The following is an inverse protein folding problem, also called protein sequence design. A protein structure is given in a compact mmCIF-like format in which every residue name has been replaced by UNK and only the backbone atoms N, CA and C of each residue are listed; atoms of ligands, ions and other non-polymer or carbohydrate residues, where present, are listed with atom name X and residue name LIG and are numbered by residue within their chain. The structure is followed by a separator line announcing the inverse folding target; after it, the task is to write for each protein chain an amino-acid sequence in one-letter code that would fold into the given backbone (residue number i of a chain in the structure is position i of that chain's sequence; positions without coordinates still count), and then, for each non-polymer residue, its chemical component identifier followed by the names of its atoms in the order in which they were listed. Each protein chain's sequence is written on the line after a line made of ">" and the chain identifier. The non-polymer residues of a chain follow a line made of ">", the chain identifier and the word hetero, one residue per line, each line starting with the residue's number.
data_IF_641008940279
#
_entry.id   IF_641008940279
#
_cell.length_a   1.000
_cell.length_b   1.000
_cell.length_c   1.000
_cell.angle_alpha   90.00
_cell.angle_beta   90.00
_cell.angle_gamma   90.00
#
_symmetry.space_group_name_H-M   'P 1'
#
loop_
_entity.id
_entity.type
_entity.pdbx_description
1 polymer ?
#
# COMPACT_ATOMS: atom_id res chain seq x y z
N UNK A 1 7.81 -12.89 -14.89
CA UNK A 1 7.63 -12.87 -13.58
C UNK A 1 6.12 -12.76 -13.11
N UNK A 2 5.34 -12.17 -14.13
CA UNK A 2 3.44 -12.16 -13.52
C UNK A 2 3.25 -13.83 -13.60
N UNK A 3 3.95 -15.04 -14.56
CA UNK A 3 3.44 -16.27 -14.19
C UNK A 3 3.90 -16.99 -13.28
N UNK A 4 4.84 -16.37 -11.95
CA UNK A 4 5.20 -16.65 -10.76
C UNK A 4 4.15 -16.20 -9.58
N UNK A 5 2.76 -15.25 -10.26
CA UNK A 5 1.88 -15.43 -9.34
C UNK A 5 0.49 -15.93 -10.11
N UNK A 6 0.71 -16.69 -10.73
CA UNK A 6 -0.49 -17.80 -11.08
C UNK A 6 -0.36 -18.83 -10.74
N UNK A 7 -1.25 -19.01 -9.84
CA UNK A 7 -2.54 -20.32 -8.80
C UNK A 7 -1.81 -19.62 -7.95
N UNK A 8 -1.33 -18.65 -7.44
CA UNK A 8 -0.68 -18.32 -5.98
C UNK A 8 -1.82 -18.09 -4.76
N UNK A 9 -2.18 -18.80 -3.90
CA UNK A 9 -3.26 -19.00 -3.73
C UNK A 9 -3.05 -18.20 -1.96
N UNK A 10 -4.21 -17.48 -1.85
CA UNK A 10 -4.38 -16.29 -0.68
C UNK A 10 -5.59 -15.81 -0.14
N UNK A 11 -5.36 -14.92 0.22
CA UNK A 11 -6.85 -14.72 1.28
C UNK A 11 -7.08 -13.62 1.82
N UNK A 12 -7.99 -12.95 1.49
CA UNK A 12 -8.43 -11.39 1.69
C UNK A 12 -8.26 -11.35 3.33
N UNK A 13 -7.90 -9.88 3.51
CA UNK A 13 -7.75 -9.53 4.74
C UNK A 13 -7.97 -8.11 4.76
N UNK A 14 -8.75 -7.17 5.61
CA UNK A 14 -9.02 -6.31 6.09
C UNK A 14 -7.27 -5.23 7.05
N UNK A 15 -7.71 -3.88 6.56
CA UNK A 15 -6.38 -3.34 6.40
C UNK A 15 -7.14 -1.72 6.98
N UNK A 16 -7.04 -1.90 8.62
CA UNK A 16 -7.32 -0.34 8.98
C UNK A 16 -5.59 0.84 9.28
N UNK A 17 -6.60 1.71 8.57
CA UNK A 17 -5.78 3.33 8.23
C UNK A 17 -6.34 4.22 9.55
N UNK A 18 -5.33 4.47 10.81
CA UNK A 18 -5.35 5.30 11.66
C UNK A 18 -4.05 5.98 12.12
N UNK A 19 -3.19 6.15 11.34
CA UNK A 19 -1.96 6.85 11.10
C UNK A 19 -2.04 7.99 10.67
N UNK A 20 -2.00 9.17 10.35
CA UNK A 20 -1.07 10.73 9.20
C UNK A 20 -0.25 10.68 9.37
N UNK A 21 0.69 10.90 8.43
CA UNK A 21 2.18 11.31 8.50
C UNK A 21 2.56 12.26 7.06
N UNK A 22 3.69 13.03 6.84
CA UNK A 22 3.98 13.46 6.11
C UNK A 22 5.80 13.40 5.89
N UNK A 23 6.04 13.20 4.52
CA UNK A 23 7.66 13.51 4.83
C UNK A 23 7.87 14.64 3.08
N UNK A 24 9.08 15.03 3.31
CA UNK A 24 9.81 15.56 2.10
C UNK A 24 10.23 14.17 1.51
N UNK A 25 10.43 15.40 -0.42
CA UNK A 25 11.08 14.11 -1.24
C UNK A 25 12.40 13.88 -1.03
N UNK A 26 12.78 13.30 -0.21
CA UNK A 26 14.40 12.88 -0.14
C UNK A 26 15.04 13.19 -1.10
N UNK A 27 15.05 12.73 -2.51
CA UNK A 27 14.97 12.82 -3.61
C UNK A 27 14.95 14.40 -4.63
N UNK A 28 14.49 15.00 -4.52
CA UNK A 28 14.47 15.93 -5.53
C UNK A 28 13.98 17.31 -4.86
N UNK A 29 15.26 17.24 -3.84
CA UNK A 29 15.37 19.06 -3.40
C UNK A 29 15.63 19.86 -4.22
N UNK A 30 15.98 19.53 -5.60
CA UNK A 30 16.20 20.58 -6.51
C UNK A 30 14.87 21.21 -7.15
N UNK A 31 13.41 20.40 -7.15
CA UNK A 31 12.73 20.96 -7.74
C UNK A 31 11.86 21.41 -6.91
N UNK A 32 11.93 21.88 -5.34
CA UNK A 32 10.75 22.62 -4.53
C UNK A 32 10.82 21.42 -4.00
N UNK A 33 10.36 21.69 -2.46
CA UNK A 33 10.35 20.30 -1.44
C UNK A 33 8.59 19.87 -1.54
N UNK A 34 9.00 19.15 -2.22
CA UNK A 34 7.49 18.37 -2.26
C UNK A 34 7.42 17.64 -1.12
N UNK A 35 6.28 18.01 -0.80
CA UNK A 35 5.71 16.75 0.40
C UNK A 35 4.53 15.75 0.06
N UNK A 36 4.91 14.74 0.50
CA UNK A 36 3.74 13.75 0.68
C UNK A 36 2.93 13.50 1.94
N UNK A 37 2.04 13.71 1.59
CA UNK A 37 1.09 13.39 2.56
C UNK A 37 0.63 12.01 2.54
N UNK A 38 0.28 11.21 3.66
CA UNK A 38 0.39 9.41 3.79
C UNK A 38 -0.65 9.46 4.84
N UNK A 39 -1.23 8.71 5.03
CA UNK A 39 -2.46 7.57 5.67
C UNK A 39 -1.75 6.53 5.74
N UNK A 40 -1.36 6.10 7.11
CA UNK A 40 -0.85 4.84 7.98
C UNK A 40 -1.57 3.65 8.49
N UNK A 41 -1.05 2.53 8.14
CA UNK A 41 -2.17 1.48 8.21
C UNK A 41 -1.68 0.90 9.95
N UNK A 42 -2.42 0.72 10.60
CA UNK A 42 -2.02 0.55 12.00
C UNK A 42 -1.11 -0.87 11.93
N UNK A 43 -0.49 -1.38 13.38
CA UNK A 43 0.29 -1.65 13.84
C UNK A 43 0.18 -3.23 13.25
N UNK A 44 -0.92 -3.83 13.31
CA UNK A 44 -1.49 -4.86 12.55
C UNK A 44 -1.45 -5.26 11.48
N UNK A 45 -2.14 -4.12 10.95
CA UNK A 45 -2.24 -3.83 9.43
C UNK A 45 -0.93 -3.84 8.56
N UNK A 46 0.23 -3.35 9.47
CA UNK A 46 1.25 -3.03 9.04
C UNK A 46 1.63 -4.63 9.06
N UNK A 47 1.84 -5.92 9.76
CA UNK A 47 1.95 -7.04 9.95
C UNK A 47 1.51 -7.80 8.59
N UNK A 48 -0.19 -7.44 8.78
CA UNK A 48 -0.42 -7.94 7.36
C UNK A 48 0.06 -7.77 6.16
N UNK A 49 0.39 -6.44 5.94
CA UNK A 49 0.78 -6.28 4.74
C UNK A 49 2.40 -7.11 4.25
N UNK A 50 3.30 -6.69 5.24
CA UNK A 50 4.39 -7.54 5.26
C UNK A 50 4.72 -9.17 5.14
N UNK A 51 3.30 -9.80 5.81
CA UNK A 51 3.40 -10.84 5.70
C UNK A 51 2.53 -11.50 4.29
N UNK A 52 1.71 -10.31 3.45
CA UNK A 52 1.29 -10.77 2.37
C UNK A 52 2.16 -10.80 1.37
N UNK A 53 3.19 -9.20 1.63
CA UNK A 53 5.09 -9.22 0.33
C UNK A 53 5.90 -10.03 0.81
N UNK A 54 5.88 -10.86 2.10
CA UNK A 54 6.63 -11.62 1.97
C UNK A 54 6.05 -13.08 1.56
N UNK A 55 4.76 -13.74 1.13
CA UNK A 55 4.48 -14.60 0.23
C UNK A 55 4.52 -14.46 -0.98
N UNK A 56 4.13 -12.93 -1.96
CA UNK A 56 4.40 -12.36 -3.14
C UNK A 56 5.98 -12.35 -3.44
N UNK A 57 7.07 -11.97 -2.26
CA UNK A 57 8.46 -12.57 -2.61
C UNK A 57 8.65 -13.70 -2.99
N UNK A 58 8.19 -14.65 -2.00
CA UNK A 58 8.27 -16.04 -1.86
C UNK A 58 8.18 -16.59 -3.20
N UNK A 59 6.87 -16.25 -3.80
CA UNK A 59 6.15 -16.86 -5.12
C UNK A 59 7.53 -16.37 -5.89
N UNK A 60 7.58 -15.67 -5.88
CA UNK A 60 9.14 -14.31 -6.98
C UNK A 60 10.68 -15.18 -7.48
N UNK A 61 10.73 -15.47 -5.84
CA UNK A 61 11.97 -16.26 -5.42
C UNK A 61 12.17 -18.00 -5.72
N UNK A 62 10.66 -18.40 -5.88
CA UNK A 62 10.57 -20.19 -6.04
C UNK A 62 10.58 -19.90 -7.78
N UNK A 63 9.94 -18.95 -8.22
CA UNK A 63 10.14 -18.74 -10.07
C UNK A 63 11.52 -18.44 -10.16
N UNK A 64 12.59 -17.98 -9.79
CA UNK A 64 13.99 -17.79 -10.03
C UNK A 64 13.77 -16.18 -9.80
N UNK A 65 13.30 -15.41 -9.85
CA UNK A 65 13.22 -13.94 -9.87
C UNK A 65 13.47 -13.47 -8.19
N UNK A 66 15.32 -13.16 -8.59
CA UNK A 66 15.35 -12.19 -7.53
C UNK A 66 15.07 -10.72 -7.02
N UNK A 67 14.19 -10.73 -5.98
CA UNK A 67 13.76 -9.62 -4.82
C UNK A 67 15.08 -9.06 -4.49
N UNK A 68 15.34 -8.01 -5.24
CA UNK A 68 16.67 -7.14 -4.52
C UNK A 68 16.53 -6.37 -3.69
N UNK A 69 15.85 -6.28 -2.93
CA UNK A 69 15.05 -5.15 -1.74
C UNK A 69 14.11 -5.95 -0.82
N UNK A 70 14.47 -6.53 0.30
CA UNK A 70 13.28 -6.99 1.14
C UNK A 70 12.51 -5.74 1.87
N UNK A 71 11.48 -5.22 1.34
CA UNK A 71 11.08 -3.94 1.88
C UNK A 71 11.13 -3.98 4.02
N UNK A 72 11.89 -3.11 3.88
CA UNK A 72 12.01 -2.45 5.54
C UNK A 72 11.60 -1.23 5.61
N UNK A 73 10.62 -0.34 4.85
CA UNK A 73 10.31 0.75 5.17
C UNK A 73 8.58 0.48 5.91
N UNK A 74 8.06 0.86 6.25
CA UNK A 74 6.79 1.00 6.66
C UNK A 74 5.75 1.09 5.27
N UNK A 75 4.68 0.54 5.32
CA UNK A 75 3.41 0.54 4.35
C UNK A 75 3.11 2.06 4.41
N UNK A 76 2.26 2.79 3.51
CA UNK A 76 1.49 3.76 3.60
C UNK A 76 0.72 3.74 1.93
N UNK A 77 0.08 5.04 2.40
CA UNK A 77 -1.03 5.23 1.06
C UNK A 77 -0.61 6.51 1.02
N UNK A 78 -0.49 7.11 -0.56
CA UNK A 78 -0.45 8.89 -0.25
C UNK A 78 -1.51 8.61 -0.95
N UNK A 79 -2.05 10.26 0.31
CA UNK A 79 -3.07 11.09 0.07
C UNK A 79 -3.03 11.98 -1.10
N UNK A 80 -1.92 12.80 -0.84
CA UNK A 80 -1.53 14.17 -2.16
C UNK A 80 0.16 14.12 -1.86
N UNK A 81 0.40 14.66 -3.11
CA UNK A 81 1.46 15.55 -3.25
C UNK A 81 1.38 16.87 -3.10
N UNK A 82 2.20 17.44 -2.19
CA UNK A 82 1.67 19.03 -2.44
C UNK A 82 2.85 19.52 -2.98
N UNK A 83 3.62 21.28 -2.69
CA UNK A 83 4.19 21.90 -2.51
C UNK A 83 4.65 22.26 -1.01
N UNK A 84 5.93 23.33 -0.98
CA UNK A 84 5.67 23.28 0.86
C UNK A 84 5.54 24.55 1.17
N UNK A 85 4.54 25.58 -0.24
CA UNK A 85 3.68 26.46 0.57
C UNK A 85 2.03 25.80 1.07
N UNK A 86 1.62 24.36 0.62
CA UNK A 86 0.55 23.73 1.66
C UNK A 86 0.98 23.61 2.86
N UNK A 87 -0.31 23.51 4.14
CA UNK A 87 -0.08 23.40 5.19
C UNK A 87 -0.40 22.24 5.89
N UNK A 88 0.44 21.57 5.51
CA UNK A 88 0.64 20.31 5.53
C UNK A 88 0.09 19.50 7.36
N UNK A 89 0.90 20.35 8.03
CA UNK A 89 1.34 20.24 9.64
C UNK A 89 -0.62 19.85 10.29
N UNK A 90 -1.10 21.26 9.71
CA UNK A 90 -2.59 21.59 10.02
C UNK A 90 -3.66 20.44 9.40
N UNK A 91 -3.33 19.88 7.81
CA UNK A 91 -4.19 19.05 7.60
C UNK A 91 -3.72 17.46 7.97
N UNK A 92 -2.33 16.84 8.53
CA UNK A 92 -2.16 15.72 9.42
C UNK A 92 -3.33 15.95 10.65
N UNK A 93 -3.23 17.23 11.15
CA UNK A 93 -3.77 17.44 12.71
C UNK A 93 -5.51 17.12 12.06
N UNK A 94 -5.64 17.37 11.32
CA UNK A 94 -7.31 17.65 10.79
C UNK A 94 -7.69 16.48 10.24
N UNK A 95 -6.67 15.19 9.87
CA UNK A 95 -7.01 14.24 9.49
C UNK A 95 -6.92 13.18 10.61
N UNK A 96 -6.62 13.55 11.56
CA UNK A 96 -6.60 12.87 13.16
C UNK A 96 -7.89 12.92 13.49
N UNK A 97 -8.19 13.78 13.73
CA UNK A 97 -9.87 14.06 14.04
C UNK A 97 -10.55 13.38 12.63
N UNK A 98 -11.13 13.30 11.78
CA UNK A 98 -11.96 12.79 10.59
C UNK A 98 -11.72 10.94 11.15
N UNK A 99 -10.36 10.83 11.70
CA UNK A 99 -10.29 8.88 12.34
C UNK A 99 -10.08 8.35 11.57
N UNK A 100 -10.53 7.01 11.26
CA UNK A 100 -9.54 5.55 11.12
C UNK A 100 -10.82 5.11 9.75
N UNK A 101 -10.24 4.84 8.80
CA UNK A 101 -10.81 4.00 7.43
C UNK A 101 -10.41 2.30 7.22
N UNK A 102 -11.16 1.60 7.33
CA UNK A 102 -10.81 0.19 7.01
C UNK A 102 -11.06 -0.10 5.71
N UNK A 103 -10.33 -1.17 4.66
CA UNK A 103 -10.78 -1.43 3.47
C UNK A 103 -10.55 -2.48 3.58
N UNK A 104 -11.46 -3.83 2.78
CA UNK A 104 -10.96 -5.19 2.81
C UNK A 104 -9.60 -5.25 0.92
N UNK A 105 -8.65 -5.94 1.43
CA UNK A 105 -7.80 -6.03 0.24
C UNK A 105 -8.19 -7.69 -0.66
N UNK A 106 -8.86 -6.96 -1.72
CA UNK A 106 -9.26 -8.51 -2.44
C UNK A 106 -8.55 -8.94 -3.87
N UNK A 107 -8.18 -8.00 -3.79
CA UNK A 107 -6.94 -8.08 -5.28
C UNK A 107 -6.02 -7.19 -5.46
N UNK A 108 -5.12 -7.20 -5.76
CA UNK A 108 -3.91 -6.67 -6.37
C UNK A 108 -3.89 -6.96 -8.23
N UNK A 109 -3.11 -5.81 -8.64
CA UNK A 109 -2.40 -5.86 -9.85
C UNK A 109 -1.45 -6.14 -9.64
N UNK A 110 -0.48 -6.30 -10.80
CA UNK A 110 0.48 -6.50 -10.93
C UNK A 110 1.00 -6.69 -12.34
N UNK A 111 1.90 -5.57 -13.29
CA UNK A 111 1.56 -5.65 -14.64
C UNK A 111 0.26 -5.56 -15.66
N UNK A 112 -0.67 -4.83 -15.25
CA UNK A 112 -1.94 -4.79 -15.48
C UNK A 112 -2.93 -6.19 -15.62
N UNK A 113 -2.22 -6.99 -14.69
CA UNK A 113 -2.98 -8.40 -14.62
C UNK A 113 -3.71 -8.27 -12.88
N UNK A 114 -5.02 -8.24 -12.62
CA UNK A 114 -5.90 -8.78 -11.38
C UNK A 114 -5.63 -9.89 -10.99
N UNK A 115 -5.10 -9.90 -9.66
CA UNK A 115 -5.08 -11.32 -8.99
C UNK A 115 -6.14 -11.41 -7.64
N UNK A 116 -6.92 -11.80 -7.67
CA UNK A 116 -8.12 -12.31 -6.74
C UNK A 116 -7.57 -13.05 -5.58
N UNK A 117 -8.45 -13.01 -4.37
CA UNK A 117 -8.09 -13.68 -3.64
C UNK A 117 -9.03 -14.79 -3.12
N UNK A 118 -8.72 -15.35 -2.99
CA UNK A 118 -9.60 -17.49 -3.09
C UNK A 118 -10.68 -17.52 -1.80
N UNK A 119 -10.76 -16.67 -1.00
CA UNK A 119 -11.70 -17.13 -0.27
C UNK A 119 -13.20 -16.12 0.12
N UNK A 120 -13.50 -16.05 -1.29
CA UNK A 120 -14.53 -15.22 -1.88
C UNK A 120 -14.14 -13.71 -0.83
N UNK A 121 -13.93 -12.50 -1.53
CA UNK A 121 -14.37 -10.98 -0.87
C UNK A 121 -15.47 -10.67 -0.82
N UNK A 122 -16.22 -10.60 0.24
CA UNK A 122 -17.57 -10.01 0.44
C UNK A 122 -17.73 -8.23 -0.39
N UNK A 123 -17.04 -8.36 -0.93
CA UNK A 123 -17.74 -6.71 -1.91
C UNK A 123 -16.29 -6.95 -3.67
N UNK A 124 -17.49 -7.56 -3.95
CA UNK A 124 -16.69 -7.70 -5.70
C UNK A 124 -15.89 -6.27 -6.37
N UNK A 125 -16.64 -5.19 -6.09
CA UNK A 125 -16.42 -3.95 -6.83
C UNK A 125 -14.79 -3.14 -5.43
N UNK A 126 -14.51 -3.88 -4.50
CA UNK A 126 -12.98 -3.47 -3.92
C UNK A 126 -11.62 -3.78 -5.22
N UNK A 127 -12.03 -4.25 -6.43
CA UNK A 127 -11.17 -4.51 -6.83
C UNK A 127 -11.12 -3.68 -7.91
N UNK A 128 -12.08 -2.17 -8.12
CA UNK A 128 -12.30 -1.54 -9.11
C UNK A 128 -12.01 0.29 -8.33
N UNK A 129 -11.83 0.42 -6.85
CA UNK A 129 -11.84 1.10 -6.76
C UNK A 129 -10.32 1.66 -6.52
N UNK A 130 -9.90 2.63 -7.42
CA UNK A 130 -7.93 2.63 -7.50
C UNK A 130 -7.64 2.53 -6.19
N UNK A 131 -7.64 1.30 -4.90
CA UNK A 131 -6.11 1.06 -4.38
C UNK A 131 -5.50 0.39 -4.79
N UNK A 132 -4.61 0.97 -5.91
CA UNK A 132 -4.02 -0.07 -6.11
C UNK A 132 -2.20 0.37 -4.98
N UNK A 133 -2.58 -1.36 -4.27
CA UNK A 133 -1.42 -1.39 -3.75
C UNK A 133 0.10 -1.37 -5.10
N UNK A 134 0.98 -0.44 -5.48
CA UNK A 134 2.10 -0.49 -6.50
C UNK A 134 2.96 -1.18 -5.51
N UNK A 135 3.00 -2.61 -5.94
CA UNK A 135 4.29 -3.70 -5.86
C UNK A 135 5.22 -2.92 -6.32
#
# INVERSE_FOLDING_TARGET
>A
MQSALEGLAWKSFYITYSGFGCNVDMHQRRLGDLIYLHILPDSVSQVKLFNFVGMLNKAFSDAGVKVNHPRKSLFHMTLLRANSSYPVDDMVEHLHDVGSTTIQVCCFDFNGQVFFAQDGCDDPQACNAEAVVAV
#
